data_IF_117238728607
#
_entry.id   IF_117238728607
#
_cell.length_a   1.000
_cell.length_b   1.000
_cell.length_c   1.000
_cell.angle_alpha   90.00
_cell.angle_beta   90.00
_cell.angle_gamma   90.00
#
_symmetry.space_group_name_H-M   'P 1'
#
loop_
_entity.id
_entity.type
_entity.pdbx_description
1 polymer ?
#
# COMPACT_ATOMS: atom_id res chain seq x y z
N UNK A 1 9.70 7.35 -6.78
CA UNK A 1 9.54 6.11 -6.02
C UNK A 1 8.96 6.34 -4.59
N UNK A 2 8.67 5.33 -4.35
CA UNK A 2 7.48 5.39 -2.93
C UNK A 2 8.37 5.57 -1.92
N UNK A 3 7.72 6.45 -0.88
CA UNK A 3 8.48 7.20 0.54
C UNK A 3 8.62 6.38 1.15
N UNK A 4 7.67 5.36 1.41
CA UNK A 4 7.06 4.55 2.88
C UNK A 4 7.81 2.72 2.98
N UNK A 5 8.29 2.32 1.68
CA UNK A 5 8.59 1.10 1.33
C UNK A 5 9.05 1.15 0.13
N UNK A 6 10.60 -0.21 0.33
CA UNK A 6 11.47 -0.08 -1.43
C UNK A 6 10.71 -1.64 -1.45
N UNK A 7 11.44 -2.27 -2.91
CA UNK A 7 11.38 -3.25 -3.13
C UNK A 7 12.21 -4.32 -2.15
N UNK A 8 13.34 -4.05 -1.96
CA UNK A 8 14.24 -4.32 -1.06
C UNK A 8 13.39 -4.63 0.25
N UNK A 9 11.92 -3.40 0.76
CA UNK A 9 11.42 -4.05 2.34
C UNK A 9 10.46 -4.90 2.08
N UNK A 10 9.93 -5.25 0.60
CA UNK A 10 8.65 -5.85 0.06
C UNK A 10 8.96 -7.11 -0.37
N UNK A 11 10.62 -8.14 -0.50
CA UNK A 11 11.76 -9.09 -0.37
C UNK A 11 11.90 -9.43 0.79
N UNK A 12 11.94 -8.60 2.00
CA UNK A 12 12.54 -8.59 3.23
C UNK A 12 11.20 -9.25 3.68
N UNK A 13 9.73 -9.05 3.97
CA UNK A 13 8.87 -9.14 4.72
C UNK A 13 8.09 -10.10 3.62
N UNK A 14 8.01 -10.48 2.64
CA UNK A 14 7.52 -11.53 1.85
C UNK A 14 8.23 -12.84 1.24
N UNK A 15 9.92 -12.61 1.49
CA UNK A 15 11.00 -13.10 0.49
C UNK A 15 11.01 -12.74 -0.82
N UNK A 16 12.18 -12.62 -1.38
CA UNK A 16 12.51 -12.27 -3.01
C UNK A 16 11.62 -13.31 -3.81
N UNK A 17 11.29 -14.13 -3.26
CA UNK A 17 11.40 -15.83 -4.18
C UNK A 17 9.64 -15.78 -4.20
N UNK A 18 9.12 -15.19 -3.06
CA UNK A 18 7.61 -14.92 -2.88
C UNK A 18 7.30 -14.12 -4.12
N UNK A 19 7.91 -12.84 -3.87
CA UNK A 19 7.52 -11.36 -4.75
C UNK A 19 7.80 -11.90 -6.65
N UNK A 20 8.85 -12.60 -6.63
CA UNK A 20 9.24 -13.22 -7.92
C UNK A 20 7.89 -13.98 -8.15
N UNK A 21 7.67 -14.90 -7.65
CA UNK A 21 5.91 -15.94 -8.16
C UNK A 21 5.31 -15.34 -8.41
N UNK A 22 5.48 -13.97 -7.41
CA UNK A 22 3.52 -13.36 -8.03
C UNK A 22 4.19 -12.26 -8.55
N UNK A 23 4.79 -11.61 -9.52
CA UNK A 23 5.29 -10.87 -10.12
C UNK A 23 5.59 -11.37 -11.63
N UNK A 24 5.93 -12.36 -12.03
CA UNK A 24 6.09 -13.29 -12.67
C UNK A 24 5.22 -14.09 -13.53
N UNK A 25 4.48 -12.68 -14.56
CA UNK A 25 3.16 -13.07 -15.08
C UNK A 25 3.07 -14.11 -16.37
N UNK A 26 3.90 -14.09 -16.92
CA UNK A 26 4.01 -15.36 -18.08
C UNK A 26 5.11 -16.49 -17.71
N UNK A 27 5.21 -17.07 -16.26
CA UNK A 27 5.60 -17.57 -15.51
C UNK A 27 6.85 -18.28 -16.35
N UNK A 28 7.97 -17.78 -17.00
CA UNK A 28 9.02 -17.66 -17.53
C UNK A 28 10.38 -18.19 -16.62
N UNK A 29 10.16 -17.72 -15.41
CA UNK A 29 10.62 -17.72 -14.08
C UNK A 29 11.53 -16.80 -14.52
N UNK A 30 11.83 -15.42 -14.49
CA UNK A 30 12.82 -14.42 -15.05
C UNK A 30 11.68 -12.91 -14.97
N UNK A 31 12.40 -12.45 -13.72
CA UNK A 31 11.96 -11.08 -13.79
C UNK A 31 12.15 -10.38 -14.74
N UNK A 32 11.54 -9.98 -16.15
CA UNK A 32 11.84 -8.59 -16.75
C UNK A 32 11.66 -7.27 -16.55
N UNK A 33 12.22 -6.19 -17.56
CA UNK A 33 11.48 -4.76 -17.04
C UNK A 33 10.24 -5.01 -16.98
N UNK A 34 9.24 -5.54 -17.02
CA UNK A 34 8.02 -5.17 -17.07
C UNK A 34 7.31 -5.22 -15.90
N UNK A 35 8.03 -6.92 -15.35
CA UNK A 35 7.75 -7.15 -13.77
C UNK A 35 8.22 -6.31 -12.78
N UNK A 36 9.41 -5.78 -12.89
CA UNK A 36 9.72 -4.84 -12.25
C UNK A 36 8.90 -3.54 -12.18
N UNK A 37 8.76 -3.18 -13.61
CA UNK A 37 7.94 -1.96 -13.35
C UNK A 37 6.51 -2.23 -12.57
N UNK A 38 5.97 -3.15 -12.83
CA UNK A 38 4.81 -3.71 -12.28
C UNK A 38 4.69 -3.64 -10.17
N UNK A 39 6.42 -3.98 -9.99
CA UNK A 39 6.38 -4.46 -8.68
C UNK A 39 6.20 -2.91 -8.18
N UNK A 40 7.06 -1.80 -8.75
CA UNK A 40 7.19 -0.37 -8.34
C UNK A 40 5.61 0.35 -8.90
N UNK A 41 4.71 0.07 -9.57
CA UNK A 41 4.13 0.40 -9.67
C UNK A 41 2.36 0.25 -8.33
N UNK A 42 2.89 -0.74 -8.02
CA UNK A 42 2.29 -1.57 -6.60
C UNK A 42 2.19 -0.97 -5.64
N UNK A 43 3.80 -0.66 -5.75
CA UNK A 43 4.62 0.17 -4.09
C UNK A 43 4.02 1.12 -4.32
N UNK A 44 3.79 2.18 -5.49
CA UNK A 44 3.22 3.38 -5.43
C UNK A 44 1.82 3.54 -5.08
N UNK A 45 1.50 3.05 -6.08
CA UNK A 45 -0.69 2.56 -5.29
C UNK A 45 -0.86 2.51 -4.03
N UNK A 46 -0.09 1.54 -3.24
CA UNK A 46 0.38 0.73 -1.94
C UNK A 46 0.53 2.43 -1.26
N UNK A 47 1.31 2.92 -2.12
CA UNK A 47 1.81 4.43 -0.69
C UNK A 47 0.39 5.38 -0.82
N UNK A 48 0.05 5.47 -2.14
CA UNK A 48 -1.16 6.48 -2.58
C UNK A 48 -2.57 5.95 -1.13
N UNK A 49 -2.57 4.50 -1.26
CA UNK A 49 -3.69 4.51 -0.48
C UNK A 49 -3.36 4.51 1.33
N UNK A 50 -2.19 4.31 1.97
CA UNK A 50 -1.84 4.62 2.60
C UNK A 50 -2.32 6.25 3.49
N UNK A 51 -1.49 6.94 2.18
CA UNK A 51 -1.81 8.49 2.33
C UNK A 51 -2.61 9.07 2.54
N UNK A 52 -3.79 8.43 1.57
CA UNK A 52 -5.56 9.02 1.61
C UNK A 52 -6.38 8.56 3.10
N UNK A 53 -5.25 7.54 3.84
CA UNK A 53 -5.83 7.13 5.37
C UNK A 53 -5.45 8.28 6.32
N UNK A 54 -3.96 8.15 6.13
CA UNK A 54 -2.78 9.52 6.77
C UNK A 54 -3.78 10.71 6.95
N UNK A 55 -4.08 11.45 5.26
CA UNK A 55 -4.57 12.68 5.33
C UNK A 55 -6.43 12.78 5.85
N UNK A 56 -7.03 11.85 5.75
CA UNK A 56 -8.54 11.47 6.70
C UNK A 56 -8.42 11.30 7.83
N UNK A 57 -7.06 11.15 8.38
CA UNK A 57 -6.70 11.01 10.05
C UNK A 57 -6.12 12.61 10.74
N UNK A 58 -5.60 13.11 9.69
CA UNK A 58 -5.70 14.86 9.91
C UNK A 58 -3.79 14.69 10.23
N UNK A 59 -3.36 13.78 8.96
CA UNK A 59 -1.47 14.15 9.10
C UNK A 59 -1.55 14.99 7.69
N UNK A 60 -0.40 15.60 7.41
CA UNK A 60 0.25 16.13 6.65
C UNK A 60 0.66 14.99 5.48
N UNK A 61 0.08 14.30 4.88
CA UNK A 61 0.27 12.99 4.03
C UNK A 61 0.23 13.72 2.62
N UNK A 62 0.80 13.77 1.19
CA UNK A 62 2.06 12.80 1.60
C UNK A 62 3.30 12.84 2.01
N UNK A 63 3.66 12.67 3.06
CA UNK A 63 5.38 12.77 3.55
C UNK A 63 6.21 12.92 2.47
N UNK A 64 6.70 14.04 2.53
CA UNK A 64 8.25 14.02 2.51
C UNK A 64 9.37 13.11 2.64
N UNK A 65 10.18 12.78 2.02
CA UNK A 65 11.17 11.54 2.63
C UNK A 65 12.00 12.21 3.80
N UNK A 66 12.16 13.42 4.07
CA UNK A 66 12.63 14.10 5.13
C UNK A 66 12.02 14.09 6.53
N UNK A 67 10.61 14.45 6.18
CA UNK A 67 9.29 14.42 7.06
C UNK A 67 9.34 12.83 7.83
N UNK A 68 9.50 12.04 7.00
CA UNK A 68 9.49 10.42 7.02
C UNK A 68 10.24 9.75 8.09
N UNK A 69 11.58 10.34 6.99
CA UNK A 69 12.65 10.22 8.15
C UNK A 69 12.89 10.69 9.81
N UNK A 70 12.42 11.51 10.07
CA UNK A 70 12.06 12.55 11.37
C UNK A 70 11.40 11.45 12.16
N UNK A 71 9.95 11.20 11.35
CA UNK A 71 9.16 10.34 12.15
C UNK A 71 9.50 9.41 13.10
N UNK A 72 8.95 9.13 14.65
CA UNK A 72 9.53 7.84 15.40
C UNK A 72 9.65 6.93 14.39
N UNK A 73 10.67 5.84 14.96
CA UNK A 73 11.30 4.37 14.36
C UNK A 73 9.96 3.18 14.10
N UNK A 74 9.05 3.52 15.30
CA UNK A 74 7.96 2.34 15.45
C UNK A 74 7.05 2.66 14.00
N UNK A 75 6.91 4.39 13.99
CA UNK A 75 6.07 4.87 13.08
C UNK A 75 6.58 4.54 11.86
N UNK A 76 7.80 4.89 11.58
CA UNK A 76 8.38 4.42 10.32
C UNK A 76 8.15 3.04 9.70
N UNK A 77 8.33 1.81 10.41
CA UNK A 77 8.08 0.69 10.50
C UNK A 77 6.73 -0.01 10.32
N UNK A 78 5.79 0.84 10.72
CA UNK A 78 4.26 0.50 10.73
C UNK A 78 4.06 1.01 9.46
N UNK A 79 4.02 2.04 8.92
CA UNK A 79 3.92 2.85 7.55
C UNK A 79 4.20 1.70 6.73
N UNK A 80 5.54 1.64 6.59
CA UNK A 80 6.30 0.46 5.94
C UNK A 80 5.50 -1.06 5.73
N UNK A 81 5.02 -1.61 7.10
CA UNK A 81 4.59 -2.45 7.11
C UNK A 81 3.18 -2.62 6.60
N UNK A 82 2.47 -1.76 6.43
CA UNK A 82 0.58 -1.32 5.67
C UNK A 82 1.54 -0.92 4.31
N UNK A 83 1.98 -0.49 4.07
CA UNK A 83 2.65 -0.27 2.45
C UNK A 83 2.87 -1.13 2.34
N UNK A 84 3.70 -2.93 2.05
CA UNK A 84 4.29 -3.75 2.06
C UNK A 84 2.84 -4.44 1.77
N UNK A 85 2.41 -4.50 2.75
CA UNK A 85 1.08 -5.69 2.85
C UNK A 85 0.34 -5.66 1.78
N UNK A 86 -0.30 -4.22 1.52
CA UNK A 86 -1.07 -3.82 0.42
C UNK A 86 -0.40 -3.46 -0.60
N UNK A 87 1.23 -3.42 -1.03
CA UNK A 87 1.79 -3.39 -2.32
C UNK A 87 1.72 -5.44 -2.87
N UNK A 88 2.25 -5.72 -1.82
CA UNK A 88 2.12 -7.59 -1.85
C UNK A 88 0.71 -8.37 -2.05
N UNK A 89 -0.48 -7.50 -1.58
CA UNK A 89 -1.71 -8.05 -2.13
C UNK A 89 -1.83 -7.96 -3.37
N UNK A 90 -1.61 -6.55 -3.71
CA UNK A 90 -1.81 -5.92 -5.07
C UNK A 90 -1.00 -7.31 -6.16
N UNK A 91 0.17 -7.36 -6.26
CA UNK A 91 0.81 -8.31 -6.79
C UNK A 91 0.67 -9.59 -7.09
N UNK A 92 -0.13 -9.64 -5.74
CA UNK A 92 -0.50 -11.65 -5.41
C UNK A 92 -1.60 -11.49 -6.25
N UNK A 93 -2.60 -10.33 -6.28
CA UNK A 93 -4.11 -10.50 -6.46
C UNK A 93 -3.91 -10.49 -8.12
N UNK A 94 -2.99 -10.04 -8.86
CA UNK A 94 -2.59 -9.71 -10.02
C UNK A 94 -1.76 -10.77 -10.69
N UNK A 95 -1.58 -12.10 -9.95
CA UNK A 95 -1.89 -13.32 -10.35
C UNK A 95 -2.61 -13.66 -11.28
N UNK A 96 -3.69 -13.33 -10.32
CA UNK A 96 -5.42 -14.08 -11.15
C UNK A 96 -5.10 -15.55 -10.46
N UNK A 97 -4.72 -16.34 -9.58
CA UNK A 97 -5.05 -17.11 -8.99
C UNK A 97 -5.61 -16.99 -7.85
N UNK A 98 -7.32 -17.36 -7.58
CA UNK A 98 -8.32 -17.74 -6.81
C UNK A 98 -7.65 -18.56 -5.65
N UNK A 99 -6.18 -18.61 -4.95
CA UNK A 99 -6.48 -19.95 -4.23
C UNK A 99 -7.30 -19.83 -2.47
N UNK A 100 -8.18 -20.89 -2.63
CA UNK A 100 -9.27 -21.44 -1.67
C UNK A 100 -8.87 -20.97 -0.39
N UNK A 101 -7.70 -20.64 0.52
CA UNK A 101 -7.65 -20.46 1.62
C UNK A 101 -5.93 -18.94 1.62
N UNK A 102 -6.68 -17.44 1.14
CA UNK A 102 -5.48 -16.78 0.89
C UNK A 102 -4.76 -16.06 2.21
N UNK A 103 -3.55 -16.36 2.53
CA UNK A 103 -3.42 -15.89 3.75
C UNK A 103 -3.13 -14.42 3.28
N UNK A 104 -2.95 -14.11 2.03
CA UNK A 104 -2.40 -12.56 2.07
C UNK A 104 -4.05 -11.80 2.22
N UNK A 105 -4.46 -12.54 1.86
CA UNK A 105 -6.54 -11.61 1.89
C UNK A 105 -6.91 -11.73 3.28
N UNK A 106 -6.37 -12.38 4.45
CA UNK A 106 -6.54 -12.13 5.73
C UNK A 106 -5.48 -10.79 6.50
N UNK A 107 -4.54 -11.24 5.86
CA UNK A 107 -3.65 -9.72 6.43
C UNK A 107 -3.70 -8.57 5.70
N UNK A 108 -4.33 -8.49 4.25
CA UNK A 108 -4.65 -7.20 3.38
C UNK A 108 -5.68 -6.26 4.50
N UNK A 109 -6.72 -7.41 4.90
CA UNK A 109 -8.36 -7.31 5.33
C UNK A 109 -7.63 -6.84 6.54
N UNK A 110 -6.67 -7.31 7.51
CA UNK A 110 -6.44 -6.60 8.80
C UNK A 110 -5.72 -5.17 8.43
N UNK A 111 -4.61 -5.11 7.49
CA UNK A 111 -3.92 -4.09 7.42
C UNK A 111 -4.88 -3.24 7.34
N UNK A 112 -6.11 -2.95 6.39
CA UNK A 112 -7.29 -2.05 5.89
C UNK A 112 -7.55 -1.92 7.08
N UNK A 113 -8.61 -2.80 7.77
CA UNK A 113 -9.52 -2.33 9.64
C UNK A 113 -8.06 -1.34 10.24
N UNK A 114 -7.05 -1.36 10.17
CA UNK A 114 -6.02 -0.55 10.89
C UNK A 114 -5.99 0.95 10.25
N UNK A 115 -6.43 1.07 9.03
CA UNK A 115 -5.77 2.35 8.36
C UNK A 115 -7.39 2.46 8.30
N UNK A 116 -8.82 2.02 8.44
CA UNK A 116 -9.69 2.66 8.60
C UNK A 116 -10.08 3.47 10.01
N UNK A 117 -9.36 2.42 11.18
CA UNK A 117 -9.52 2.78 12.22
C UNK A 117 -8.70 3.83 12.47
N UNK A 118 -7.32 3.69 11.33
CA UNK A 118 -6.52 4.97 11.89
C UNK A 118 -7.19 6.48 11.16
N UNK A 119 -8.23 6.70 9.85
CA UNK A 119 -8.47 6.88 9.21
C UNK A 119 -10.18 8.01 10.04
N UNK A 120 -10.79 6.67 11.12
CA UNK A 120 -11.40 7.07 11.95
C UNK A 120 -10.96 8.42 13.18
N UNK A 121 -10.00 8.13 13.48
CA UNK A 121 -9.37 8.89 14.29
C UNK A 121 -8.40 8.34 15.23
N UNK A 122 -8.33 6.96 15.42
CA UNK A 122 -7.42 6.22 16.16
C UNK A 122 -5.70 6.88 15.96
N UNK A 123 -5.08 7.61 16.83
CA UNK A 123 -3.95 8.49 16.55
C UNK A 123 -2.66 7.28 15.82
N UNK A 124 -1.59 7.57 15.38
CA UNK A 124 -0.06 7.27 15.52
C UNK A 124 0.21 7.29 16.68
N UNK A 125 0.61 6.42 17.65
CA UNK A 125 1.34 6.28 18.61
C UNK A 125 2.21 7.30 18.80
N UNK A 126 2.85 8.67 19.22
CA UNK A 126 4.08 10.04 19.25
C UNK A 126 4.28 10.27 18.30
N UNK A 127 3.16 10.48 17.10
CA UNK A 127 3.28 11.85 16.31
C UNK A 127 1.77 12.31 16.57
N UNK A 128 2.37 13.80 16.94
CA UNK A 128 1.11 14.95 16.80
C UNK A 128 0.74 15.19 15.49
N UNK A 129 -0.86 15.19 16.18
CA UNK A 129 -1.39 15.75 14.81
C UNK A 129 -0.46 16.86 14.33
N UNK A 130 -0.43 17.28 13.08
CA UNK A 130 -0.04 18.77 12.62
C UNK A 130 -1.11 19.27 12.37
N UNK A 131 -1.70 20.12 13.54
CA UNK A 131 -2.49 21.33 13.45
C UNK A 131 -1.65 22.48 12.56
N UNK A 132 -2.33 21.79 11.39
CA UNK A 132 -2.61 23.19 9.87
C UNK A 132 -2.69 22.55 9.17
N UNK A 133 -4.30 22.65 8.78
CA UNK A 133 -4.90 22.13 7.27
C UNK A 133 -4.49 23.12 6.37
N UNK A 134 -3.72 23.74 5.89
CA UNK A 134 -3.68 24.69 4.78
C UNK A 134 -4.33 23.88 3.75
N UNK A 135 -5.52 24.09 3.30
CA UNK A 135 -6.36 24.30 2.17
C UNK A 135 -5.81 25.28 1.21
N UNK A 136 -4.67 24.57 0.44
CA UNK A 136 -4.68 25.66 -0.70
C UNK A 136 -5.21 25.01 -2.06
N UNK A 137 -6.08 25.76 -2.08
CA UNK A 137 -6.63 25.39 -3.64
C UNK A 137 -7.39 24.33 -3.98
N UNK A 138 -8.49 23.90 -3.82
CA UNK A 138 -9.23 23.80 -4.61
C UNK A 138 -10.01 22.38 -5.55
N UNK A 139 -8.99 21.56 -5.30
CA UNK A 139 -9.48 20.08 -5.56
C UNK A 139 -9.75 19.29 -4.26
N UNK A 140 -11.32 19.07 -4.78
CA UNK A 140 -11.81 18.38 -3.94
C UNK A 140 -11.17 16.23 -3.81
N UNK A 141 -10.58 16.16 -2.51
CA UNK A 141 -9.82 14.83 -2.40
C UNK A 141 -11.13 14.01 -3.14
N UNK A 142 -11.32 13.12 -4.06
CA UNK A 142 -11.95 11.96 -4.79
C UNK A 142 -12.33 11.00 -3.41
N UNK A 143 -13.06 10.81 -2.69
CA UNK A 143 -13.20 9.62 -1.76
C UNK A 143 -12.05 8.26 -2.15
N UNK A 144 -11.18 8.49 -1.42
CA UNK A 144 -10.74 7.02 -1.23
C UNK A 144 -11.33 5.69 -2.10
N UNK A 145 -11.20 5.34 -3.05
CA UNK A 145 -11.96 4.35 -4.15
C UNK A 145 -11.62 2.77 -3.44
N UNK A 146 -11.65 2.93 -1.93
CA UNK A 146 -11.68 1.71 -1.23
C UNK A 146 -12.74 1.01 -1.63
N UNK A 147 -13.96 1.21 -2.79
CA UNK A 147 -14.25 0.85 -3.36
C UNK A 147 -14.06 -0.99 -4.66
N UNK A 148 -13.89 -1.85 -3.65
CA UNK A 148 -12.91 -3.10 -4.64
C UNK A 148 -13.97 -3.94 -5.89
N UNK A 149 -15.54 -3.32 -5.86
CA UNK A 149 -16.28 -3.85 -6.85
C UNK A 149 -15.74 -4.01 -8.07
N UNK A 150 -15.30 -3.05 -8.77
CA UNK A 150 -14.60 -3.16 -10.01
C UNK A 150 -13.55 -4.02 -10.02
N UNK A 151 -12.51 -5.07 -8.87
CA UNK A 151 -12.10 -6.02 -9.33
C UNK A 151 -12.93 -7.10 -9.02
N UNK A 152 -14.32 -7.24 -8.56
CA UNK A 152 -15.49 -7.77 -8.32
C UNK A 152 -16.17 -8.09 -9.99
N UNK A 153 -16.60 -7.26 -10.24
CA UNK A 153 -17.61 -6.86 -11.36
C UNK A 153 -16.87 -7.14 -12.90
N UNK A 154 -15.57 -6.83 -13.09
CA UNK A 154 -14.80 -7.53 -14.20
C UNK A 154 -14.13 -8.73 -14.37
N UNK A 155 -15.50 -9.21 -15.15
CA UNK A 155 -15.23 -10.47 -15.56
C UNK A 155 -13.74 -10.27 -16.93
N UNK A 156 -12.75 -10.27 -16.37
CA UNK A 156 -11.79 -10.43 -17.97
C UNK A 156 -11.89 -11.72 -18.92
N UNK A 157 -13.26 -11.13 -19.64
CA UNK A 157 -13.18 -12.34 -21.25
C UNK A 157 -11.90 -11.99 -21.68
N UNK A 158 -11.31 -12.89 -21.54
CA UNK A 158 -10.17 -13.27 -22.76
C UNK A 158 -10.40 -14.96 -22.69
#
# INVERSE_FOLDING_TARGET
MPTYATQADLEQFFSAANVADWADKDRDGALGPAEQAGIETALVAAEGIVDGYLARAGYAAPFAADAFAELPARVQSQLRQWTVTVAGFHIYAWRGLRDRANAMEALYARTLAQLQDLGRGTLLAGVARAGRVSAGTGRTVGQATDDLSHLRGDGWDW
#
